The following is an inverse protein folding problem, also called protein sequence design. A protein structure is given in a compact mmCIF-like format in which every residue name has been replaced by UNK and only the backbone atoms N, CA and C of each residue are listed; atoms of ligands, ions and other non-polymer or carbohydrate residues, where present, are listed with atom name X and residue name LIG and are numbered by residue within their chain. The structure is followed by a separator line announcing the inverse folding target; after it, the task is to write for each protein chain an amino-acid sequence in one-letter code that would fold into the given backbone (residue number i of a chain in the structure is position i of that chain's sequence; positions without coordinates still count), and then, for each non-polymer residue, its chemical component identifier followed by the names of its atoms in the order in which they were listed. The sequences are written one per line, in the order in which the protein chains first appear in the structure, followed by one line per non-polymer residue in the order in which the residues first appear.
data_IF_101429429618
#
_entry.id   IF_101429429618
#
_cell.length_a   1.000
_cell.length_b   1.000
_cell.length_c   1.000
_cell.angle_alpha   90.00
_cell.angle_beta   90.00
_cell.angle_gamma   90.00
#
_symmetry.space_group_name_H-M   'P 1'
#
loop_
_entity.id
_entity.type
_entity.pdbx_description
1 polymer ?
#
# COMPACT_ATOMS: atom_id res chain seq x y z
N UNK A 1 -24.83 8.36 -9.67
CA UNK A 1 -24.59 9.00 -10.49
C UNK A 1 -23.32 10.60 -9.94
N UNK A 2 -22.30 10.27 -9.98
CA UNK A 2 -21.40 11.82 -9.38
C UNK A 2 -21.40 13.02 -10.17
N UNK A 3 -21.91 14.17 -9.92
CA UNK A 3 -22.37 14.45 -10.93
C UNK A 3 -21.35 16.07 -10.86
N UNK A 4 -19.98 14.95 -11.31
CA UNK A 4 -19.04 16.05 -11.60
C UNK A 4 -18.77 16.89 -12.59
N UNK A 5 -18.91 18.21 -12.76
CA UNK A 5 -19.08 19.55 -13.62
C UNK A 5 -18.03 19.55 -14.39
N UNK A 6 -17.02 18.83 -14.13
CA UNK A 6 -15.10 19.11 -14.36
C UNK A 6 -14.61 17.95 -14.28
N UNK A 7 -14.04 17.76 -15.83
CA UNK A 7 -13.02 16.38 -15.55
C UNK A 7 -11.67 17.33 -15.92
N UNK A 8 -10.67 16.86 -15.33
CA UNK A 8 -9.06 16.92 -15.53
C UNK A 8 -8.60 16.27 -16.13
N UNK A 9 -7.54 16.87 -16.73
CA UNK A 9 -6.42 15.58 -17.62
C UNK A 9 -5.13 16.57 -17.91
N UNK A 10 -3.86 16.34 -17.68
CA UNK A 10 -2.83 16.51 -18.12
C UNK A 10 -2.09 15.53 -19.33
N UNK A 11 -1.87 16.39 -20.36
CA UNK A 11 -1.07 15.51 -21.73
C UNK A 11 0.34 15.45 -21.56
N UNK A 12 1.08 16.00 -20.57
CA UNK A 12 2.04 16.10 -20.13
C UNK A 12 2.81 14.78 -19.32
N UNK A 13 2.11 14.12 -18.85
CA UNK A 13 1.77 12.54 -18.00
C UNK A 13 2.36 11.66 -19.05
N UNK A 14 3.38 10.75 -18.76
CA UNK A 14 3.31 9.46 -19.42
C UNK A 14 2.07 8.40 -19.57
N UNK A 15 1.74 8.76 -18.64
CA UNK A 15 0.73 7.61 -18.92
C UNK A 15 -0.92 8.91 -18.28
N UNK A 16 -1.54 9.70 -18.77
CA UNK A 16 -2.75 10.20 -18.28
C UNK A 16 -3.93 9.96 -17.69
N UNK A 17 -4.27 10.22 -17.41
CA UNK A 17 -5.62 9.49 -16.52
C UNK A 17 -6.45 10.48 -15.95
N UNK A 18 -7.88 10.71 -16.38
CA UNK A 18 -8.61 11.71 -15.95
C UNK A 18 -8.73 11.56 -14.45
N UNK A 19 -8.87 13.25 -13.89
CA UNK A 19 -8.66 13.22 -12.43
C UNK A 19 -7.69 13.05 -11.74
N UNK A 20 -6.75 12.60 -12.48
CA UNK A 20 -5.29 12.53 -12.29
C UNK A 20 -4.46 13.16 -12.67
N UNK A 21 -3.55 14.37 -12.09
CA UNK A 21 -2.64 15.22 -12.47
C UNK A 21 -1.48 15.01 -11.73
N UNK A 22 0.00 15.80 -12.54
CA UNK A 22 1.55 15.41 -12.05
C UNK A 22 1.29 16.01 -10.24
N UNK A 23 2.27 15.42 -9.47
CA UNK A 23 1.74 15.15 -8.02
C UNK A 23 2.48 16.96 -7.83
N UNK A 24 3.07 17.96 -8.48
CA UNK A 24 3.37 19.69 -8.14
C UNK A 24 2.22 20.28 -8.93
N UNK A 25 1.01 19.99 -9.01
CA UNK A 25 -0.40 20.31 -9.75
C UNK A 25 -1.25 19.66 -8.56
N UNK A 26 -1.72 18.86 -7.71
CA UNK A 26 -1.83 18.09 -6.66
C UNK A 26 -1.89 19.36 -5.53
N UNK A 27 -2.65 20.08 -5.77
CA UNK A 27 -2.88 21.21 -4.51
C UNK A 27 -4.20 20.78 -4.12
N UNK A 28 -4.81 21.94 -3.03
CA UNK A 28 -5.62 21.89 -2.42
C UNK A 28 -6.41 22.89 -2.80
N UNK A 29 -5.89 24.04 -3.53
CA UNK A 29 -6.56 25.11 -3.90
C UNK A 29 -5.84 25.68 -5.23
N UNK A 30 -6.72 25.02 -6.08
CA UNK A 30 -6.55 25.62 -7.56
C UNK A 30 -7.55 26.65 -8.19
N UNK A 31 -7.18 27.42 -9.26
CA UNK A 31 -8.75 28.23 -9.92
C UNK A 31 -9.09 27.63 -11.37
N UNK A 32 -10.01 27.21 -11.16
CA UNK A 32 -10.59 27.26 -12.77
C UNK A 32 -10.84 28.86 -13.72
N UNK A 33 -10.31 28.84 -14.76
CA UNK A 33 -10.77 29.91 -15.71
C UNK A 33 -11.48 29.58 -16.36
N UNK A 34 -12.59 30.26 -16.73
CA UNK A 34 -13.32 30.40 -17.35
C UNK A 34 -13.16 31.44 -19.01
N UNK A 35 -13.24 30.70 -20.40
CA UNK A 35 -12.99 31.73 -21.48
C UNK A 35 -14.57 32.19 -21.61
N UNK A 36 -15.41 31.83 -21.24
CA UNK A 36 -16.64 32.51 -21.30
C UNK A 36 -16.94 34.09 -20.41
N UNK A 37 -17.48 34.73 -20.87
CA UNK A 37 -17.25 36.38 -20.37
C UNK A 37 -18.74 36.14 -19.04
N UNK A 38 -19.31 35.58 -18.78
CA UNK A 38 -20.70 35.15 -18.21
C UNK A 38 -19.97 34.21 -17.21
N UNK A 39 -18.87 33.19 -17.13
CA UNK A 39 -18.90 32.40 -16.00
C UNK A 39 -17.67 32.92 -15.31
N UNK A 40 -18.36 32.48 -13.49
CA UNK A 40 -17.71 32.47 -12.47
C UNK A 40 -16.17 32.09 -12.92
N UNK A 41 -15.03 32.52 -12.08
CA UNK A 41 -14.07 31.81 -12.05
C UNK A 41 -14.06 30.84 -10.80
N UNK A 42 -13.86 29.57 -10.47
CA UNK A 42 -14.16 29.08 -9.25
C UNK A 42 -12.80 28.66 -8.80
N UNK A 43 -12.62 28.30 -7.61
CA UNK A 43 -11.40 27.31 -6.67
C UNK A 43 -12.26 26.17 -6.58
N UNK A 44 -10.97 25.29 -6.87
CA UNK A 44 -11.16 23.75 -6.37
C UNK A 44 -10.05 23.26 -5.57
N UNK A 45 -10.64 22.17 -5.07
CA UNK A 45 -9.65 21.86 -4.58
C UNK A 45 -8.95 20.45 -5.22
N UNK A 46 -8.03 19.99 -6.30
CA UNK A 46 -7.41 19.28 -6.97
C UNK A 46 -7.27 17.94 -6.55
N UNK A 47 -6.39 18.05 -5.54
CA UNK A 47 -5.87 16.91 -4.47
C UNK A 47 -7.11 16.13 -4.41
N UNK A 48 -8.59 16.54 -3.96
CA UNK A 48 -9.53 15.52 -3.87
C UNK A 48 -10.68 14.82 -4.66
N UNK A 49 -9.69 15.23 -6.00
CA UNK A 49 -10.29 14.71 -7.25
C UNK A 49 -9.53 12.82 -7.27
N UNK A 50 -8.83 12.53 -7.03
CA UNK A 50 -8.26 11.40 -7.03
C UNK A 50 -8.33 10.74 -5.79
N UNK A 51 -9.35 9.32 -6.46
CA UNK A 51 -9.19 8.66 -5.18
C UNK A 51 -7.91 7.54 -4.97
N UNK A 52 -6.91 7.81 -4.24
CA UNK A 52 -6.07 7.17 -4.30
C UNK A 52 -5.95 6.17 -2.65
N UNK A 53 -6.35 4.47 -3.37
CA UNK A 53 -6.39 3.24 -2.71
C UNK A 53 -5.85 2.37 -3.45
N UNK A 54 -5.16 1.51 -2.29
CA UNK A 54 -5.15 0.10 -2.70
C UNK A 54 -6.00 -1.06 -1.85
N UNK A 55 -5.78 -2.37 -2.31
CA UNK A 55 -6.42 -3.35 -1.83
C UNK A 55 -5.59 -4.39 -2.30
N UNK A 56 -5.42 -5.01 -1.04
CA UNK A 56 -4.45 -6.38 -1.52
C UNK A 56 -4.77 -7.53 -0.73
N UNK A 57 -4.97 -8.25 -1.66
CA UNK A 57 -6.01 -9.78 -1.17
C UNK A 57 -4.80 -10.57 -0.89
N UNK A 58 -4.50 -11.28 0.05
CA UNK A 58 -3.01 -12.68 0.03
C UNK A 58 -3.69 -13.74 0.84
N UNK A 59 -4.14 -14.80 -0.07
CA UNK A 59 -4.73 -16.32 0.42
C UNK A 59 -3.14 -17.17 0.34
N UNK A 60 -2.85 -17.85 1.35
CA UNK A 60 -1.92 -18.17 1.34
C UNK A 60 -1.32 -20.13 2.95
N UNK A 61 -0.58 -21.03 2.39
CA UNK A 61 -0.33 -21.50 3.59
C UNK A 61 0.70 -22.10 3.49
N UNK A 62 1.16 -22.37 4.55
CA UNK A 62 2.63 -23.00 5.04
C UNK A 62 2.85 -24.65 4.90
N UNK A 63 3.98 -24.45 4.13
CA UNK A 63 4.24 -25.92 3.73
C UNK A 63 5.76 -26.42 3.90
N UNK A 64 6.04 -26.93 4.77
CA UNK A 64 7.27 -27.06 5.47
C UNK A 64 8.13 -26.13 5.63
N UNK A 65 8.84 -25.72 5.29
CA UNK A 65 9.13 -24.16 5.34
C UNK A 65 9.22 -23.13 4.41
N UNK A 66 8.25 -23.41 3.50
CA UNK A 66 7.57 -22.11 2.81
C UNK A 66 6.34 -21.71 3.26
N UNK A 67 6.04 -20.57 2.70
CA UNK A 67 4.57 -20.00 1.97
C UNK A 67 4.60 -19.92 0.63
N UNK A 68 3.58 -20.83 0.62
CA UNK A 68 2.95 -20.95 -0.95
C UNK A 68 1.66 -20.20 -1.09
N UNK A 69 0.94 -19.34 -1.85
CA UNK A 69 -0.10 -18.77 -2.17
C UNK A 69 -0.17 -17.78 -3.24
N UNK A 70 -1.37 -17.17 -3.73
CA UNK A 70 -1.54 -15.83 -4.23
C UNK A 70 -1.90 -14.70 -3.84
N UNK A 71 -1.54 -14.02 -4.35
CA UNK A 71 -1.42 -12.37 -4.23
C UNK A 71 -2.47 -11.76 -5.10
N UNK A 72 -3.18 -11.08 -4.60
CA UNK A 72 -4.01 -10.09 -6.04
C UNK A 72 -4.13 -8.96 -5.20
N UNK A 73 -3.71 -7.65 -6.29
CA UNK A 73 -4.04 -6.26 -5.49
C UNK A 73 -4.22 -5.20 -6.85
N UNK A 74 -5.21 -4.62 -6.13
CA UNK A 74 -6.24 -3.50 -7.17
C UNK A 74 -5.76 -2.59 -6.84
N UNK A 75 -5.04 -1.49 -7.47
CA UNK A 75 -4.26 -0.56 -7.09
C UNK A 75 -5.17 0.89 -8.21
N UNK A 76 -5.68 1.99 -7.30
CA UNK A 76 -6.15 3.12 -8.06
C UNK A 76 -5.83 4.74 -7.96
N UNK A 77 -5.96 5.30 -8.61
CA UNK A 77 -5.94 6.67 -8.10
C UNK A 77 -3.98 6.90 -9.12
N UNK A 78 -3.34 7.66 -8.29
CA UNK A 78 -2.03 8.39 -8.20
C UNK A 78 -1.14 6.75 -8.63
N UNK A 79 -1.68 5.79 -7.21
CA UNK A 79 -1.29 4.24 -7.29
C UNK A 79 -0.98 3.55 -8.33
N UNK A 80 -1.86 3.77 -9.23
CA UNK A 80 -2.30 3.36 -10.76
C UNK A 80 -1.33 3.63 -11.63
N UNK A 81 -0.93 4.82 -11.77
CA UNK A 81 -0.75 5.67 -12.70
C UNK A 81 0.87 5.19 -12.13
N UNK A 82 1.62 5.87 -11.39
CA UNK A 82 2.53 5.22 -11.03
C UNK A 82 3.42 4.20 -11.42
N UNK A 83 2.37 3.03 -11.37
CA UNK A 83 2.71 1.72 -11.29
C UNK A 83 2.77 1.60 -12.58
N UNK A 84 1.76 2.39 -13.49
CA UNK A 84 2.27 1.88 -15.38
C UNK A 84 3.18 2.92 -15.81
N UNK A 85 3.34 4.26 -15.11
CA UNK A 85 4.64 4.79 -15.18
C UNK A 85 5.85 3.98 -15.43
N UNK A 86 6.47 3.52 -14.08
CA UNK A 86 7.09 2.56 -13.74
C UNK A 86 7.67 1.28 -14.88
N UNK A 87 6.24 0.97 -15.15
CA UNK A 87 6.60 -0.35 -15.94
C UNK A 87 6.85 0.02 -17.59
N UNK A 88 6.09 1.32 -18.06
CA UNK A 88 6.98 1.66 -19.20
C UNK A 88 8.15 2.36 -19.12
N UNK A 89 8.56 3.15 -18.21
CA UNK A 89 10.34 3.30 -18.28
C UNK A 89 11.12 2.25 -17.87
N UNK A 90 10.94 0.83 -17.38
CA UNK A 90 11.41 -0.35 -17.41
C UNK A 90 11.04 -0.96 -18.67
N UNK A 91 10.19 -0.78 -19.76
CA UNK A 91 10.56 -1.60 -21.03
C UNK A 91 11.65 -1.03 -22.28
N UNK A 92 12.26 0.22 -21.68
CA UNK A 92 12.95 0.82 -22.14
C UNK A 92 14.23 0.43 -21.61
N UNK A 93 14.52 -0.15 -20.70
CA UNK A 93 15.48 -0.84 -20.12
C UNK A 93 15.40 -1.92 -20.42
N UNK A 94 16.53 -2.41 -21.51
CA UNK A 94 16.54 -4.47 -21.45
C UNK A 94 16.53 -5.12 -20.30
N UNK A 95 15.89 -5.08 -19.26
CA UNK A 95 15.77 -6.12 -18.29
C UNK A 95 14.73 -6.95 -18.08
N UNK A 96 14.47 -7.81 -17.80
CA UNK A 96 13.95 -8.77 -17.09
C UNK A 96 12.73 -8.99 -17.22
N UNK A 97 12.44 -10.63 -16.74
CA UNK A 97 10.74 -10.95 -16.53
C UNK A 97 10.26 -10.07 -15.56
N UNK A 98 9.07 -9.40 -15.89
CA UNK A 98 8.83 -8.69 -14.60
C UNK A 98 8.23 -9.60 -13.18
N UNK A 99 8.42 -11.25 -13.47
CA UNK A 99 8.15 -11.76 -12.20
C UNK A 99 9.68 -11.80 -11.52
N UNK A 100 10.41 -11.69 -12.24
CA UNK A 100 11.92 -11.89 -11.55
C UNK A 100 12.03 -10.53 -10.63
N UNK A 101 11.24 -9.21 -11.47
CA UNK A 101 11.45 -8.17 -10.38
C UNK A 101 10.78 -7.91 -9.23
N UNK A 102 9.61 -8.56 -8.96
CA UNK A 102 8.77 -8.59 -7.82
C UNK A 102 9.54 -9.70 -7.16
N UNK A 103 10.24 -10.86 -7.40
CA UNK A 103 11.04 -11.58 -6.63
C UNK A 103 12.54 -10.74 -6.09
N UNK A 104 12.90 -10.40 -6.84
CA UNK A 104 14.17 -9.50 -6.27
C UNK A 104 14.02 -8.37 -5.34
N UNK A 105 12.94 -8.30 -5.22
CA UNK A 105 11.76 -6.86 -3.67
C UNK A 105 12.12 -7.60 -2.46
N UNK A 106 12.06 -8.93 -2.22
CA UNK A 106 12.04 -9.83 -1.30
C UNK A 106 12.93 -11.35 -1.22
N UNK A 107 14.11 -11.42 -0.84
CA UNK A 107 14.92 -12.80 -0.48
C UNK A 107 14.07 -13.52 -0.70
N UNK A 108 14.17 -15.03 -1.36
CA UNK A 108 14.04 -15.78 -0.94
C UNK A 108 12.34 -15.84 -1.25
N UNK A 109 12.20 -15.14 -2.09
CA UNK A 109 10.69 -15.23 -3.06
C UNK A 109 10.60 -15.47 -4.35
N UNK A 110 9.96 -16.26 -4.76
CA UNK A 110 9.96 -16.48 -6.18
C UNK A 110 8.14 -16.10 -6.43
N UNK A 111 8.05 -15.87 -7.52
CA UNK A 111 6.92 -15.49 -8.20
C UNK A 111 6.56 -16.04 -9.47
N UNK A 112 5.28 -16.60 -9.98
CA UNK A 112 4.93 -17.13 -11.01
C UNK A 112 3.51 -16.57 -11.08
N UNK A 113 2.90 -16.75 -12.94
CA UNK A 113 1.68 -16.83 -12.63
C UNK A 113 1.34 -15.21 -12.98
N UNK A 114 2.26 -14.51 -13.37
CA UNK A 114 1.69 -12.89 -13.40
C UNK A 114 0.82 -12.02 -14.09
N UNK A 115 -0.18 -11.69 -13.88
CA UNK A 115 -1.06 -11.15 -14.64
C UNK A 115 -1.07 -9.85 -14.34
N UNK A 116 -1.53 -8.58 -15.31
CA UNK A 116 -1.42 -7.32 -14.49
C UNK A 116 -2.26 -7.03 -15.82
N UNK A 117 -4.21 -6.42 -15.36
CA UNK A 117 -4.85 -6.15 -16.01
C UNK A 117 -5.14 -4.91 -16.14
N UNK A 118 -4.85 -3.79 -17.13
CA UNK A 118 -5.36 -2.37 -17.34
C UNK A 118 -6.91 -2.16 -17.90
N UNK A 119 -7.88 -1.35 -17.22
CA UNK A 119 -9.07 -1.33 -17.47
C UNK A 119 -8.98 -0.49 -18.62
N UNK A 120 -9.47 -0.78 -20.08
CA UNK A 120 -9.61 0.50 -20.98
C UNK A 120 -10.04 1.58 -21.51
N UNK A 121 -10.94 1.56 -19.94
CA UNK A 121 -11.52 3.06 -20.23
C UNK A 121 -11.41 3.72 -18.28
N UNK A 122 -10.30 3.31 -18.17
CA UNK A 122 -10.21 3.63 -16.44
C UNK A 122 -8.69 3.54 -16.43
N UNK A 123 -7.64 4.32 -17.06
CA UNK A 123 -6.34 4.29 -16.53
C UNK A 123 -5.73 4.68 -15.68
N UNK A 124 -6.61 5.00 -14.39
CA UNK A 124 -6.45 4.95 -12.89
C UNK A 124 -6.93 3.85 -11.90
N UNK A 125 -6.97 2.42 -12.84
CA UNK A 125 -7.09 1.52 -12.28
C UNK A 125 -5.88 0.14 -12.66
N UNK A 126 -5.50 -0.28 -11.89
CA UNK A 126 -4.63 -1.65 -12.41
C UNK A 126 -4.85 -2.41 -10.89
N UNK A 127 -5.17 -4.18 -11.80
CA UNK A 127 -5.34 -5.26 -11.05
C UNK A 127 -3.71 -5.81 -11.21
N UNK A 128 -3.37 -6.27 -10.28
CA UNK A 128 -2.15 -7.09 -10.49
C UNK A 128 -2.23 -8.20 -9.28
N UNK A 129 -2.26 -9.99 -10.60
CA UNK A 129 -2.10 -11.16 -9.30
C UNK A 129 -0.84 -11.78 -9.74
N UNK A 130 -0.56 -12.70 -8.57
CA UNK A 130 0.22 -13.80 -9.11
C UNK A 130 0.45 -14.95 -8.01
N UNK A 131 0.79 -16.11 -8.40
CA UNK A 131 1.13 -16.81 -7.32
C UNK A 131 2.86 -16.86 -6.96
N UNK A 132 2.54 -17.05 -5.30
CA UNK A 132 4.25 -16.69 -4.91
C UNK A 132 4.73 -18.13 -3.81
N UNK A 133 6.18 -18.29 -3.97
CA UNK A 133 6.79 -19.30 -3.09
C UNK A 133 7.83 -18.41 -2.08
N UNK A 134 7.18 -18.39 -0.47
CA UNK A 134 8.38 -17.23 0.18
C UNK A 134 8.74 -18.43 1.17
N UNK A 135 10.45 -18.59 1.75
CA UNK A 135 11.04 -19.32 2.46
C UNK A 135 10.75 -18.53 3.77
N UNK A 136 10.80 -18.89 4.74
CA UNK A 136 9.96 -19.02 6.33
C UNK A 136 11.11 -19.05 7.34
N UNK A 137 11.73 -17.97 8.08
CA UNK A 137 12.95 -18.08 8.64
C UNK A 137 12.42 -19.49 10.08
N UNK A 138 12.99 -20.07 10.54
CA UNK A 138 12.80 -21.58 10.98
C UNK A 138 14.06 -21.46 12.00
N UNK A 139 13.72 -22.49 13.33
CA UNK A 139 14.11 -23.27 14.05
C UNK A 139 14.14 -24.65 14.38
N UNK A 140 14.84 -25.54 14.81
CA UNK A 140 14.35 -26.92 14.95
C UNK A 140 12.87 -27.27 14.89
N UNK A 141 12.68 -26.34 16.37
CA UNK A 141 10.67 -26.24 16.90
C UNK A 141 9.98 -25.48 16.52
N UNK A 142 10.64 -24.30 15.68
CA UNK A 142 9.75 -22.87 15.29
C UNK A 142 9.77 -22.77 14.23
N UNK A 143 8.58 -21.90 13.79
CA UNK A 143 8.65 -21.39 12.48
C UNK A 143 8.09 -20.02 12.64
N UNK A 144 8.75 -18.78 12.14
CA UNK A 144 8.92 -17.42 12.37
C UNK A 144 8.04 -16.62 11.14
N UNK A 145 6.85 -15.88 10.79
CA UNK A 145 6.37 -15.67 9.90
C UNK A 145 5.61 -14.39 10.29
N UNK A 146 5.89 -13.19 9.22
CA UNK A 146 5.52 -12.14 9.19
C UNK A 146 4.09 -12.03 8.34
N UNK A 147 2.67 -12.35 9.10
CA UNK A 147 1.14 -12.54 8.62
C UNK A 147 1.48 -12.05 7.54
N UNK A 148 1.55 -10.06 7.60
CA UNK A 148 1.41 -9.19 6.22
C UNK A 148 1.90 -10.04 4.92
N UNK A 149 3.35 -10.73 4.60
CA UNK A 149 3.82 -11.19 4.12
C UNK A 149 4.70 -10.34 2.92
N UNK A 150 4.05 -9.29 2.53
CA UNK A 150 4.60 -8.37 1.81
C UNK A 150 4.18 -6.92 3.09
N UNK A 151 4.56 -6.54 3.25
CA UNK A 151 4.40 -5.32 3.97
C UNK A 151 4.60 -3.87 3.08
N UNK A 152 4.04 -3.16 2.87
CA UNK A 152 4.40 -1.69 2.34
C UNK A 152 5.38 -0.64 3.03
N UNK A 153 5.18 -0.73 4.32
CA UNK A 153 6.17 0.07 5.16
C UNK A 153 7.58 -0.89 6.06
N UNK A 154 8.52 -1.02 5.33
CA UNK A 154 9.42 -1.34 6.25
C UNK A 154 10.63 -0.99 7.19
N UNK A 155 10.24 0.57 7.12
CA UNK A 155 11.53 1.10 8.11
C UNK A 155 10.46 2.59 8.54
N UNK A 156 10.59 3.51 9.26
CA UNK A 156 10.27 4.38 9.68
C UNK A 156 11.35 5.39 9.36
N UNK A 157 10.78 6.54 8.27
CA UNK A 157 11.46 7.33 7.11
C UNK A 157 12.27 8.57 7.92
N UNK A 158 11.03 8.85 9.35
CA UNK A 158 11.90 9.85 10.04
C UNK A 158 12.48 9.72 11.25
N UNK A 159 13.61 10.00 10.74
CA UNK A 159 15.17 9.19 11.06
C UNK A 159 15.77 10.51 12.26
N UNK A 160 15.40 11.71 11.40
CA UNK A 160 15.58 12.80 12.25
C UNK A 160 15.16 13.53 13.51
N UNK A 161 15.96 13.79 14.58
CA UNK A 161 15.54 14.65 16.28
C UNK A 161 14.75 15.35 15.82
N UNK A 162 14.98 16.32 15.19
CA UNK A 162 14.38 17.77 15.10
C UNK A 162 13.88 17.90 13.73
N UNK A 163 12.92 18.39 13.48
CA UNK A 163 12.54 19.02 11.98
C UNK A 163 12.27 20.55 11.95
N UNK A 164 12.51 21.22 11.30
CA UNK A 164 11.79 22.99 11.10
C UNK A 164 10.71 22.94 10.30
N UNK A 165 10.92 22.33 9.04
CA UNK A 165 9.90 22.31 7.85
C UNK A 165 9.11 21.72 7.95
N UNK A 166 7.74 21.86 7.96
CA UNK A 166 6.65 20.53 7.87
C UNK A 166 7.08 19.46 6.65
N UNK A 167 6.25 17.85 7.00
CA UNK A 167 6.23 17.10 6.10
C UNK A 167 5.18 17.25 5.43
N UNK A 168 5.22 17.26 4.12
CA UNK A 168 4.30 16.84 2.86
C UNK A 168 4.15 15.60 2.38
N UNK A 169 3.24 15.00 2.17
CA UNK A 169 2.86 13.44 1.61
C UNK A 169 2.65 14.04 0.14
N UNK A 170 2.84 13.15 -0.50
CA UNK A 170 2.55 13.87 -2.30
C UNK A 170 0.76 13.50 -1.93
N UNK A 171 0.36 12.84 -1.77
CA UNK A 171 -1.09 13.06 -1.91
C UNK A 171 -1.54 12.10 -0.37
N UNK A 172 -2.62 12.62 0.11
CA UNK A 172 -3.85 11.14 0.90
C UNK A 172 -4.18 9.91 0.22
N UNK A 173 -4.21 8.80 1.06
CA UNK A 173 -3.43 7.41 0.89
C UNK A 173 -4.30 6.88 0.85
N UNK A 174 -4.99 5.40 1.13
CA UNK A 174 -5.62 4.42 1.85
C UNK A 174 -4.80 2.60 1.27
N UNK A 175 -3.89 2.28 2.39
CA UNK A 175 -3.93 0.92 1.83
C UNK A 175 -4.59 0.05 3.00
N UNK A 176 -5.45 -1.10 1.97
CA UNK A 176 -6.16 -2.31 2.69
C UNK A 176 -5.70 -3.41 2.42
N UNK A 177 -5.17 -4.76 3.66
CA UNK A 177 -4.73 -5.84 3.42
C UNK A 177 -5.64 -6.77 4.13
N UNK A 178 -5.97 -7.72 3.11
CA UNK A 178 -6.67 -8.89 4.17
C UNK A 178 -5.48 -10.24 3.97
N UNK A 179 -5.22 -10.84 4.69
CA UNK A 179 -4.20 -12.11 4.75
C UNK A 179 -4.66 -13.09 5.39
N UNK A 180 -5.15 -14.02 4.80
CA UNK A 180 -5.52 -15.41 5.53
C UNK A 180 -4.66 -16.28 5.17
N UNK A 181 -3.82 -17.08 6.04
CA UNK A 181 -2.81 -17.75 6.61
C UNK A 181 -3.33 -19.05 6.85
N UNK A 182 -3.44 -20.16 6.16
CA UNK A 182 -3.63 -21.38 6.87
C UNK A 182 -2.25 -22.47 7.25
N UNK A 183 -2.54 -23.23 8.69
CA UNK A 183 -1.45 -23.41 8.90
C UNK A 183 -1.10 -24.77 9.02
N UNK A 184 0.33 -25.21 9.17
CA UNK A 184 0.62 -26.91 8.66
C UNK A 184 0.61 -27.54 9.85
N UNK A 185 -0.53 -28.58 9.38
CA UNK A 185 -0.14 -29.93 10.73
C UNK A 185 0.87 -29.98 11.25
N UNK A 186 0.34 -30.64 12.91
CA UNK A 186 1.51 -30.82 13.89
C UNK A 186 2.19 -29.53 14.08
N UNK A 187 1.53 -28.27 14.30
CA UNK A 187 2.13 -26.73 14.93
C UNK A 187 0.75 -26.41 15.42
N UNK A 188 1.03 -25.58 16.42
CA UNK A 188 0.13 -24.82 17.33
C UNK A 188 1.07 -23.76 17.32
N UNK A 189 -0.12 -22.44 17.31
CA UNK A 189 0.19 -21.05 17.67
C UNK A 189 0.90 -21.09 19.07
N UNK A 190 2.11 -20.29 19.60
CA UNK A 190 2.95 -20.23 20.21
C UNK A 190 2.87 -18.47 20.94
N UNK A 191 3.07 -17.76 19.70
CA UNK A 191 2.81 -16.27 19.98
C UNK A 191 2.14 -15.94 18.74
N UNK A 192 1.15 -15.34 19.32
CA UNK A 192 0.04 -14.23 17.86
C UNK A 192 0.35 -12.33 18.57
N UNK A 193 0.87 -12.04 17.26
CA UNK A 193 1.22 -10.51 17.85
C UNK A 193 -0.50 -9.98 18.15
N UNK A 194 -0.06 -9.10 18.91
CA UNK A 194 -1.68 -8.34 19.61
C UNK A 194 -2.28 -7.72 18.35
N UNK A 195 -3.46 -7.57 18.43
CA UNK A 195 -4.53 -6.08 17.63
C UNK A 195 -3.88 -5.12 18.19
N UNK A 196 -4.05 -3.76 17.02
CA UNK A 196 -3.71 -3.08 17.46
C UNK A 196 -4.56 -1.58 16.46
N UNK A 197 -4.80 -0.33 17.04
CA UNK A 197 -5.16 0.20 16.57
C UNK A 197 -4.53 1.85 16.53
N UNK A 198 -3.97 2.24 16.00
CA UNK A 198 -3.21 3.77 15.53
C UNK A 198 -3.52 4.82 15.26
N UNK A 199 -3.37 5.96 16.28
CA UNK A 199 -4.33 7.18 15.37
C UNK A 199 -3.22 8.16 15.95
N UNK A 200 -3.20 9.58 14.87
CA UNK A 200 -2.51 10.64 15.30
C UNK A 200 -3.74 10.96 15.88
N UNK A 201 -4.08 12.77 16.37
CA UNK A 201 -4.19 13.90 16.83
C UNK A 201 -5.16 14.42 15.31
N UNK A 202 -5.93 14.84 15.44
CA UNK A 202 -6.62 15.38 14.42
C UNK A 202 -6.98 14.66 12.97
N UNK A 203 -7.08 12.88 13.60
CA UNK A 203 -6.92 12.22 12.83
C UNK A 203 -6.23 12.11 11.04
N UNK A 204 -5.20 12.74 11.23
CA UNK A 204 -4.60 12.53 9.88
C UNK A 204 -4.35 11.79 9.19
N UNK A 205 -3.51 10.42 10.45
CA UNK A 205 -3.02 9.29 10.07
C UNK A 205 -3.91 8.23 10.99
N UNK A 206 -4.43 7.03 10.62
CA UNK A 206 -4.94 5.70 11.59
C UNK A 206 -4.07 4.83 10.95
N UNK A 207 -3.68 3.80 11.26
CA UNK A 207 -3.69 2.34 11.09
C UNK A 207 -4.57 1.69 11.97
N UNK A 208 -4.85 0.19 11.77
CA UNK A 208 -5.74 -0.71 11.97
C UNK A 208 -4.56 -2.03 11.87
N UNK A 209 -4.24 -2.83 12.88
CA UNK A 209 -3.85 -3.84 12.63
C UNK A 209 -4.66 -4.96 13.45
N UNK A 210 -5.48 -5.57 13.02
CA UNK A 210 -6.56 -6.59 13.53
C UNK A 210 -6.26 -8.34 13.14
N UNK A 211 -5.89 -8.96 13.68
CA UNK A 211 -5.15 -10.11 13.61
C UNK A 211 -5.93 -11.50 14.12
N UNK A 212 -6.34 -11.96 14.23
CA UNK A 212 -6.66 -13.80 15.04
C UNK A 212 -6.85 -14.78 14.42
N UNK A 213 -6.66 -16.00 15.24
CA UNK A 213 -6.55 -17.13 14.66
C UNK A 213 -8.21 -17.69 14.89
N UNK A 214 -8.54 -18.30 13.52
CA UNK A 214 -9.61 -19.41 13.34
C UNK A 214 -9.54 -20.51 13.29
N UNK A 215 -9.99 -21.51 14.00
CA UNK A 215 -9.56 -23.13 13.45
C UNK A 215 -7.60 -23.32 13.35
N UNK A 216 -7.71 -23.74 11.88
CA UNK A 216 -6.21 -23.86 11.28
C UNK A 216 -5.79 -22.81 10.74
N UNK A 217 -6.56 -21.29 10.62
CA UNK A 217 -6.26 -20.48 10.18
C UNK A 217 -5.71 -19.15 10.65
N UNK A 218 -4.55 -18.17 10.38
CA UNK A 218 -4.31 -16.84 11.24
C UNK A 218 -5.54 -15.77 9.93
N UNK A 219 -6.07 -14.92 10.35
CA UNK A 219 -6.57 -13.76 9.60
C UNK A 219 -6.51 -12.47 10.11
N UNK A 220 -5.37 -12.07 8.88
CA UNK A 220 -4.90 -10.49 9.54
C UNK A 220 -5.96 -9.58 8.18
N UNK A 221 -6.62 -8.78 8.93
CA UNK A 221 -7.28 -7.37 8.51
C UNK A 221 -6.59 -6.52 9.00
N UNK A 222 -5.66 -5.65 7.64
CA UNK A 222 -4.98 -4.35 8.09
C UNK A 222 -5.59 -3.44 7.38
N UNK A 223 -5.56 -2.02 8.17
CA UNK A 223 -5.52 -0.72 6.99
C UNK A 223 -5.09 0.28 7.69
N UNK A 224 -3.85 0.63 6.75
CA UNK A 224 -3.67 2.33 6.68
C UNK A 224 -3.78 2.86 6.21
N UNK A 225 -4.43 4.25 6.44
CA UNK A 225 -4.74 5.50 6.20
C UNK A 225 -4.15 6.69 6.30
N UNK A 226 -3.63 7.19 5.26
CA UNK A 226 -2.99 8.41 5.55
C UNK A 226 -3.96 9.74 4.92
N UNK A 227 -4.83 10.40 5.78
CA UNK A 227 -5.77 11.01 5.36
C UNK A 227 -4.92 12.56 5.61
N UNK A 228 -4.17 13.41 5.96
CA UNK A 228 -3.68 14.19 6.00
C UNK A 228 -2.16 14.29 4.99
N UNK A 229 -2.01 14.92 4.50
CA UNK A 229 -0.87 15.35 3.46
C UNK A 229 0.21 16.30 3.96
N UNK A 230 -0.21 17.25 4.86
CA UNK A 230 0.77 17.98 5.61
C UNK A 230 0.55 18.55 7.01
N UNK A 231 1.51 18.13 7.78
CA UNK A 231 2.32 17.78 9.00
C UNK A 231 3.30 18.88 9.97
N UNK A 232 2.94 19.73 10.51
CA UNK A 232 3.82 21.05 10.74
C UNK A 232 4.94 20.28 12.14
N UNK A 233 5.51 21.15 11.65
CA UNK A 233 6.94 20.47 12.65
C UNK A 233 6.95 20.50 13.87
N UNK A 234 5.91 20.86 14.77
CA UNK A 234 5.80 20.60 15.81
C UNK A 234 4.72 19.26 16.19
N UNK A 235 4.60 18.88 14.76
CA UNK A 235 3.79 17.10 14.90
C UNK A 235 4.71 16.07 14.34
N UNK A 236 6.39 16.45 14.21
CA UNK A 236 6.89 15.61 13.91
C UNK A 236 7.03 14.68 14.86
N UNK A 237 7.80 14.79 16.07
CA UNK A 237 8.10 13.73 17.35
C UNK A 237 6.68 12.37 17.13
N UNK A 238 5.55 13.68 17.68
CA UNK A 238 4.42 12.67 17.38
C UNK A 238 4.63 11.59 15.87
N UNK A 239 4.61 11.86 14.65
CA UNK A 239 4.46 11.47 13.80
C UNK A 239 5.34 10.40 13.65
N UNK A 240 6.58 10.80 13.99
CA UNK A 240 7.63 9.51 13.88
C UNK A 240 7.65 8.60 14.93
N UNK A 241 6.88 8.87 16.81
CA UNK A 241 6.26 7.88 16.93
C UNK A 241 5.21 6.72 16.98
N UNK A 242 4.28 7.37 15.97
CA UNK A 242 3.20 6.79 15.20
C UNK A 242 3.40 6.06 14.28
N UNK A 243 4.52 6.25 13.51
CA UNK A 243 5.32 5.56 12.17
C UNK A 243 6.13 4.47 12.86
N UNK A 244 6.65 5.01 13.89
CA UNK A 244 7.43 3.43 14.63
C UNK A 244 6.38 2.46 15.30
N UNK A 245 4.89 2.81 15.69
CA UNK A 245 4.25 1.70 15.97
C UNK A 245 3.67 0.60 14.75
N UNK A 246 3.35 1.77 13.65
CA UNK A 246 3.05 1.31 12.26
C UNK A 246 3.95 0.21 12.03
N UNK A 247 5.24 0.43 12.06
CA UNK A 247 6.37 -0.38 11.63
C UNK A 247 6.60 -1.73 12.40
N UNK A 248 6.93 -1.25 13.89
CA UNK A 248 6.74 -2.48 14.91
C UNK A 248 5.55 -3.55 14.31
N UNK A 249 4.12 -3.18 14.15
CA UNK A 249 3.10 -3.73 13.43
C UNK A 249 3.50 -4.71 12.15
N UNK A 250 4.09 -3.70 11.55
CA UNK A 250 4.21 -4.15 10.09
C UNK A 250 5.95 -5.56 10.29
N UNK A 251 6.10 -5.30 10.79
CA UNK A 251 7.35 -6.39 10.88
C UNK A 251 6.87 -7.51 12.29
N UNK A 252 5.68 -7.66 12.48
CA UNK A 252 5.31 -8.23 13.80
C UNK A 252 5.63 -9.45 13.53
N UNK A 253 6.09 -10.73 14.11
CA UNK A 253 5.95 -12.28 13.75
C UNK A 253 5.05 -13.34 14.39
N UNK A 254 4.64 -14.18 13.92
CA UNK A 254 3.91 -15.07 14.19
C UNK A 254 4.86 -15.96 14.43
N UNK A 255 4.62 -16.67 15.60
CA UNK A 255 5.13 -17.96 16.17
C UNK A 255 4.97 -19.40 16.07
N UNK A 256 5.29 -20.02 15.65
CA UNK A 256 4.85 -21.43 15.83
C UNK A 256 5.59 -22.76 16.44
N UNK A 257 5.47 -23.10 17.09
CA UNK A 257 5.82 -24.43 17.66
C UNK A 257 5.19 -25.41 17.35
N UNK A 258 6.42 -26.86 16.69
CA UNK A 258 6.07 -28.02 16.25
C UNK A 258 5.52 -28.87 17.40
N UNK A 259 4.56 -29.65 17.62
CA UNK A 259 3.94 -30.41 18.01
C UNK A 259 4.64 -31.36 18.69
#
# INVERSE_FOLDING_TARGET
INKQKYVFLDSSMDVPAFNILPLELSVNKARILSRKEKEENKWVNVMALSNNKSFMKIDARIEGDQVKGHRSTVLYGQEAVEYQANAKHKQDSLVSNPENKISSQKEQLTVTNLKVKKQENDWALIEEEFDFVLQVNRTDNHLYINPMLFPQLKSNPFIQTERVLPIEFPYPYKFTMLSTLTLPEGYEVEELPQPQAIRSEGDGLQCKYMIQKQGNTILLNYVFHLKGYIFLSEQYKQLQELWTKVIEKNNALIVLKKI
#
